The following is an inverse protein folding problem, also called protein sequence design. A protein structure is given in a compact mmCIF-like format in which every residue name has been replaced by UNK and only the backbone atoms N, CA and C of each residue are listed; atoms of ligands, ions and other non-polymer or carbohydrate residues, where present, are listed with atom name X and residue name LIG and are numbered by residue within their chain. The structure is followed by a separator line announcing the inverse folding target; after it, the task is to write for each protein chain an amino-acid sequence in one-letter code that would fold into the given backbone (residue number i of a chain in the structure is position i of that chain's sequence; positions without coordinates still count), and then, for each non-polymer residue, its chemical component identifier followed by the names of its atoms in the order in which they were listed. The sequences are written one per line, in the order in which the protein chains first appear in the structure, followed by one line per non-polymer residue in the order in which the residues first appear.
data_IF_682837267409
#
_entry.id   IF_682837267409
#
_cell.length_a   1.000
_cell.length_b   1.000
_cell.length_c   1.000
_cell.angle_alpha   90.00
_cell.angle_beta   90.00
_cell.angle_gamma   90.00
#
_symmetry.space_group_name_H-M   'P 1'
#
loop_
_entity.id
_entity.type
_entity.pdbx_description
1 polymer ?
#
# COMPACT_ATOMS: atom_id res chain seq x y z
N UNK A 1 -11.31 -15.36 22.02
CA UNK A 1 -9.70 -15.57 21.29
C UNK A 1 -9.21 -14.52 22.51
N UNK A 2 -7.93 -15.40 23.09
CA UNK A 2 -6.70 -14.60 23.92
C UNK A 2 -5.91 -13.70 22.90
N UNK A 3 -5.85 -12.64 23.37
CA UNK A 3 -4.70 -11.75 22.67
C UNK A 3 -3.53 -11.99 23.92
N UNK A 4 -3.04 -12.59 23.33
CA UNK A 4 -1.72 -12.75 24.39
C UNK A 4 -0.51 -11.30 24.54
N UNK A 5 -0.67 -10.79 25.59
CA UNK A 5 0.40 -9.15 25.22
C UNK A 5 1.27 -9.42 24.86
N UNK A 6 1.66 -8.88 24.01
CA UNK A 6 2.54 -8.72 22.91
C UNK A 6 3.92 -8.29 23.94
N UNK A 7 3.43 -7.74 24.96
CA UNK A 7 4.78 -7.33 25.59
C UNK A 7 5.74 -8.38 26.50
N UNK A 8 4.94 -9.62 26.34
CA UNK A 8 5.67 -10.96 27.25
C UNK A 8 6.38 -11.65 26.82
N UNK A 9 6.28 -11.65 24.93
CA UNK A 9 7.14 -12.02 24.19
C UNK A 9 8.64 -11.85 23.48
N UNK A 10 8.75 -10.36 23.92
CA UNK A 10 9.90 -9.97 23.62
C UNK A 10 11.35 -10.30 24.30
N UNK A 11 12.58 -10.80 24.03
CA UNK A 11 13.25 -11.03 24.72
C UNK A 11 14.09 -9.75 25.21
N UNK A 12 14.36 -8.90 26.48
CA UNK A 12 14.93 -7.95 26.62
C UNK A 12 16.62 -8.38 26.60
N UNK A 13 16.93 -8.15 25.04
CA UNK A 13 18.23 -8.58 24.89
C UNK A 13 18.79 -7.70 23.93
N UNK A 14 20.26 -7.72 23.76
CA UNK A 14 20.94 -7.16 22.33
C UNK A 14 20.56 -7.63 21.34
N UNK A 15 20.18 -6.54 20.33
CA UNK A 15 19.77 -6.77 19.19
C UNK A 15 20.18 -7.72 17.84
N UNK A 16 19.59 -8.52 17.13
CA UNK A 16 20.08 -9.86 16.45
C UNK A 16 21.03 -9.59 15.30
N UNK A 17 22.41 -9.57 15.54
CA UNK A 17 23.57 -9.22 14.79
C UNK A 17 23.08 -9.43 13.45
N UNK A 18 22.73 -10.00 12.44
CA UNK A 18 21.77 -9.99 10.85
C UNK A 18 21.29 -8.33 10.83
N UNK A 19 20.66 -8.04 12.21
CA UNK A 19 19.73 -6.60 12.28
C UNK A 19 20.67 -5.81 11.93
N UNK A 20 21.36 -5.59 13.15
CA UNK A 20 23.02 -4.94 13.41
C UNK A 20 24.02 -4.74 11.59
N UNK A 21 24.08 -5.57 10.62
CA UNK A 21 24.30 -5.75 9.25
C UNK A 21 23.13 -4.56 9.06
N UNK A 22 22.94 -4.62 8.47
CA UNK A 22 21.69 -3.75 7.89
C UNK A 22 21.46 -2.39 8.53
N UNK A 23 22.47 -1.80 9.34
CA UNK A 23 22.21 -0.69 10.02
C UNK A 23 22.20 0.58 8.77
N UNK A 24 23.15 0.31 7.81
CA UNK A 24 23.99 1.17 6.55
C UNK A 24 21.66 1.11 6.15
N UNK A 25 21.63 0.03 5.44
CA UNK A 25 20.56 0.21 5.00
C UNK A 25 18.99 1.04 5.51
N UNK A 26 19.13 1.11 6.36
CA UNK A 26 18.19 1.65 7.33
C UNK A 26 18.67 3.49 7.08
N UNK A 27 19.51 3.49 7.78
CA UNK A 27 19.90 5.05 7.50
C UNK A 27 19.89 5.33 6.23
N UNK A 28 20.24 4.41 4.93
CA UNK A 28 19.94 5.05 3.83
C UNK A 28 18.42 4.92 3.76
N UNK A 29 17.51 4.47 4.00
CA UNK A 29 16.20 4.21 3.93
C UNK A 29 15.45 5.54 4.95
N UNK A 30 16.12 6.04 5.82
CA UNK A 30 16.18 7.39 6.58
C UNK A 30 16.16 8.68 5.35
N UNK A 31 17.12 8.18 5.29
CA UNK A 31 17.42 9.45 4.28
C UNK A 31 16.59 9.92 2.72
N UNK A 32 16.23 8.27 2.28
CA UNK A 32 15.58 8.29 1.65
C UNK A 32 13.58 8.77 1.75
N UNK A 33 13.16 8.41 2.67
CA UNK A 33 11.75 8.88 3.24
C UNK A 33 12.30 10.02 3.19
N UNK A 34 13.15 11.09 3.97
CA UNK A 34 13.55 12.54 4.00
C UNK A 34 13.60 13.09 2.79
N UNK A 35 14.38 12.78 1.81
CA UNK A 35 14.07 13.33 0.51
C UNK A 35 12.75 12.95 0.09
N UNK A 36 12.06 12.13 0.43
CA UNK A 36 10.65 12.09 -0.39
C UNK A 36 9.74 12.73 0.40
N UNK A 37 9.60 12.94 1.60
CA UNK A 37 9.05 13.63 2.45
C UNK A 37 8.74 14.85 1.84
N UNK A 38 10.37 15.86 1.79
CA UNK A 38 10.89 16.92 1.23
C UNK A 38 10.27 17.53 -0.53
N UNK A 39 10.40 16.04 -1.29
CA UNK A 39 10.03 16.36 -2.71
C UNK A 39 8.81 16.41 -2.19
N UNK A 40 7.39 15.72 -1.73
CA UNK A 40 6.12 15.89 -1.30
C UNK A 40 5.69 16.75 -0.68
N UNK A 41 6.06 17.74 -0.31
CA UNK A 41 5.72 18.99 0.56
C UNK A 41 6.18 20.15 -0.94
N UNK A 42 7.57 19.98 -1.21
CA UNK A 42 7.56 20.84 -2.78
C UNK A 42 6.49 20.36 -3.95
N UNK A 43 6.18 19.17 -3.89
CA UNK A 43 4.43 18.72 -4.92
C UNK A 43 3.47 19.03 -3.96
N UNK A 44 3.62 20.19 -3.31
CA UNK A 44 2.03 20.34 -2.55
C UNK A 44 1.19 19.00 -1.99
N UNK A 45 1.77 18.14 -1.94
CA UNK A 45 1.18 16.99 -1.68
C UNK A 45 0.71 16.56 -0.14
N UNK A 46 0.23 16.90 0.68
CA UNK A 46 0.21 17.24 2.07
C UNK A 46 -0.12 15.76 2.20
N UNK A 47 -1.39 14.99 2.13
CA UNK A 47 -1.52 13.56 2.40
C UNK A 47 -0.20 13.13 2.25
N UNK A 48 0.22 13.21 1.14
CA UNK A 48 1.41 11.79 0.79
C UNK A 48 2.24 12.44 1.84
N UNK A 49 2.55 13.94 2.36
CA UNK A 49 3.90 14.62 3.05
C UNK A 49 3.51 13.76 4.46
N UNK A 50 2.72 14.04 4.69
CA UNK A 50 1.97 13.73 5.96
C UNK A 50 2.44 12.26 6.53
N UNK A 51 1.94 11.44 5.16
CA UNK A 51 2.09 10.34 5.76
C UNK A 51 3.52 9.63 5.26
N UNK A 52 4.25 10.02 4.56
CA UNK A 52 5.54 9.87 4.51
C UNK A 52 6.40 10.44 5.98
N UNK A 53 5.55 11.47 6.29
CA UNK A 53 6.63 11.94 7.76
C UNK A 53 6.01 10.83 8.37
N UNK A 54 5.02 10.61 8.78
CA UNK A 54 4.79 9.93 10.17
C UNK A 54 5.87 8.07 9.85
N UNK A 55 6.22 7.52 8.28
CA UNK A 55 7.10 6.54 8.55
C UNK A 55 8.26 7.07 8.40
N UNK A 56 8.50 8.29 7.93
CA UNK A 56 10.17 8.76 8.60
C UNK A 56 10.58 8.83 10.22
N UNK A 57 9.19 9.35 11.25
CA UNK A 57 9.31 9.08 12.37
C UNK A 57 8.98 7.90 12.56
N UNK A 58 8.91 7.21 12.52
CA UNK A 58 8.77 5.71 12.53
C UNK A 58 10.22 4.95 12.51
N UNK A 59 10.64 5.42 11.12
CA UNK A 59 11.95 4.52 10.73
C UNK A 59 13.47 5.42 12.07
N UNK A 60 13.10 6.26 12.73
CA UNK A 60 13.77 7.24 13.15
C UNK A 60 13.35 6.79 14.78
N UNK A 61 12.43 6.39 15.19
CA UNK A 61 12.28 6.05 16.40
C UNK A 61 12.78 4.70 16.58
N UNK A 62 12.92 3.46 15.38
CA UNK A 62 13.30 2.33 15.52
C UNK A 62 14.83 2.26 15.64
N UNK A 63 15.42 3.24 14.88
CA UNK A 63 16.80 3.54 14.73
C UNK A 63 18.14 4.39 15.66
N UNK A 64 17.24 5.17 16.00
CA UNK A 64 17.69 6.09 17.64
C UNK A 64 18.43 5.72 18.76
N UNK A 65 17.59 4.26 19.43
CA UNK A 65 17.92 3.64 20.25
C UNK A 65 18.65 2.15 20.16
N UNK A 66 19.88 2.30 19.16
CA UNK A 66 20.45 1.27 18.56
C UNK A 66 19.64 0.40 17.99
N UNK A 67 18.31 0.29 17.79
CA UNK A 67 17.90 -1.18 16.78
C UNK A 67 17.36 -1.69 17.97
N UNK A 68 17.08 -1.50 19.30
CA UNK A 68 16.44 -2.21 20.67
C UNK A 68 15.16 -2.60 20.37
N UNK A 69 14.66 -1.84 20.21
CA UNK A 69 13.31 -1.52 20.06
C UNK A 69 12.34 -2.20 18.78
N UNK A 70 13.53 -2.53 17.90
CA UNK A 70 12.68 -2.84 16.40
C UNK A 70 11.79 -4.23 16.44
N UNK A 71 12.24 -4.71 16.89
CA UNK A 71 11.51 -6.40 16.97
C UNK A 71 9.82 -6.30 17.34
N UNK A 72 9.69 -4.94 18.13
CA UNK A 72 8.72 -4.78 19.04
C UNK A 72 7.40 -4.13 18.00
N UNK A 73 8.33 -3.29 16.92
CA UNK A 73 7.43 -2.48 15.86
C UNK A 73 7.94 -2.62 14.49
N UNK A 74 8.64 -3.68 14.55
CA UNK A 74 9.30 -3.64 13.09
C UNK A 74 7.56 -4.40 12.35
N UNK A 75 6.65 -5.35 12.73
CA UNK A 75 5.85 -5.91 12.08
C UNK A 75 4.63 -4.90 11.63
N UNK A 76 4.47 -3.86 12.86
CA UNK A 76 3.62 -2.53 12.53
C UNK A 76 4.27 -1.73 11.05
N UNK A 77 5.45 -1.67 11.49
CA UNK A 77 5.84 -0.78 10.43
C UNK A 77 5.96 -1.29 8.98
N UNK A 78 6.39 -2.68 8.92
CA UNK A 78 5.83 -3.66 7.84
C UNK A 78 4.68 -3.13 7.54
N UNK A 79 3.56 -3.68 7.76
CA UNK A 79 2.01 -3.79 7.95
C UNK A 79 1.75 -2.08 6.68
N UNK A 80 2.38 -0.87 7.67
CA UNK A 80 2.11 0.38 6.98
C UNK A 80 2.92 0.50 6.09
N UNK A 81 3.89 0.05 5.81
CA UNK A 81 4.75 -0.07 4.62
C UNK A 81 3.94 -0.65 3.38
N UNK A 82 3.52 -1.98 3.63
CA UNK A 82 2.72 -2.29 2.60
C UNK A 82 1.89 -1.79 2.11
N UNK A 83 0.40 -1.05 2.73
CA UNK A 83 -0.57 -0.55 2.67
C UNK A 83 -0.55 0.77 1.75
N UNK A 84 1.40 1.67 2.40
CA UNK A 84 1.62 2.82 1.46
C UNK A 84 1.97 2.66 0.58
N UNK A 85 2.94 1.38 0.16
CA UNK A 85 3.37 0.88 -1.50
C UNK A 85 1.82 0.77 -1.53
N UNK A 86 1.05 -0.11 -1.67
CA UNK A 86 0.13 -0.17 -2.53
C UNK A 86 -0.89 0.94 -2.77
N UNK A 87 -1.05 1.62 -2.16
CA UNK A 87 -1.45 3.12 -2.49
C UNK A 87 -1.01 3.89 -3.21
N UNK A 88 0.10 4.15 -3.29
CA UNK A 88 1.34 4.54 -4.16
C UNK A 88 1.81 3.46 -5.48
N UNK A 89 1.67 2.88 -5.20
CA UNK A 89 2.02 1.99 -6.57
C UNK A 89 0.44 1.82 -8.07
N UNK A 90 -0.26 1.65 -6.89
CA UNK A 90 -1.47 1.72 -8.28
C UNK A 90 -2.01 3.75 -8.79
N UNK A 91 -1.64 4.28 -8.25
CA UNK A 91 -1.26 5.32 -9.21
C UNK A 91 -0.34 5.96 -10.26
N UNK A 92 0.90 5.07 -9.34
CA UNK A 92 1.97 5.37 -10.46
C UNK A 92 1.84 4.29 -11.78
N UNK A 93 1.21 2.91 -11.47
CA UNK A 93 1.37 2.14 -12.82
C UNK A 93 0.28 2.80 -13.61
N UNK A 94 -0.92 3.41 -12.86
CA UNK A 94 -2.33 3.90 -13.70
C UNK A 94 -1.53 5.40 -14.96
N UNK A 95 -0.36 5.76 -14.36
CA UNK A 95 0.27 7.13 -14.26
C UNK A 95 1.73 6.90 -15.27
N UNK A 96 2.09 5.73 -15.41
CA UNK A 96 3.35 5.49 -16.07
C UNK A 96 3.57 5.40 -17.43
N UNK A 97 1.70 5.29 -18.31
CA UNK A 97 1.85 5.62 -19.66
C UNK A 97 1.82 7.55 -19.88
N UNK A 98 1.84 7.92 -18.92
CA UNK A 98 1.60 9.18 -19.13
C UNK A 98 0.33 9.89 -18.18
N UNK A 99 0.67 11.28 -17.84
CA UNK A 99 -0.46 11.44 -16.99
C UNK A 99 -1.66 12.58 -17.73
N UNK A 100 -3.01 11.93 -17.59
CA UNK A 100 -3.91 12.46 -18.92
C UNK A 100 -4.66 13.34 -17.87
N UNK A 101 -4.71 14.58 -18.42
CA UNK A 101 -5.57 15.81 -17.93
C UNK A 101 -6.68 15.85 -18.58
N UNK A 102 -7.73 15.55 -18.07
CA UNK A 102 -8.97 15.95 -18.55
C UNK A 102 -9.88 16.99 -18.32
N UNK A 103 -10.13 17.90 -19.50
CA UNK A 103 -10.50 19.53 -19.13
C UNK A 103 -11.78 19.64 -20.06
N UNK A 104 -12.91 19.77 -19.30
CA UNK A 104 -14.57 19.66 -19.90
C UNK A 104 -14.40 20.87 -20.19
N UNK A 105 -15.27 21.53 -21.62
CA UNK A 105 -15.63 22.58 -21.55
C UNK A 105 -16.86 22.54 -22.08
N UNK A 106 -18.08 23.50 -21.57
CA UNK A 106 -19.65 23.78 -22.00
C UNK A 106 -19.62 24.51 -23.38
N UNK A 107 -19.83 23.62 -24.43
CA UNK A 107 -19.78 24.32 -25.68
C UNK A 107 -20.90 25.35 -26.09
N UNK A 108 -21.88 24.42 -25.26
CA UNK A 108 -23.08 25.73 -25.33
C UNK A 108 -24.56 24.44 -25.62
N UNK A 109 -25.95 24.88 -24.98
CA UNK A 109 -26.90 24.25 -24.76
C UNK A 109 -27.94 24.40 -25.91
N UNK A 110 -28.08 23.77 -27.12
CA UNK A 110 -28.91 23.93 -27.89
C UNK A 110 -30.26 23.22 -27.45
N UNK A 111 -31.42 24.01 -27.70
CA UNK A 111 -32.83 23.70 -27.78
C UNK A 111 -33.24 23.00 -29.03
N UNK A 112 -33.56 21.34 -28.50
CA UNK A 112 -33.67 20.47 -29.89
C UNK A 112 -35.56 21.16 -30.29
N UNK A 113 -35.99 20.74 -31.46
CA UNK A 113 -37.46 20.82 -31.79
C UNK A 113 -38.36 20.69 -31.29
N UNK A 114 -38.38 19.64 -29.78
CA UNK A 114 -39.13 19.17 -29.26
C UNK A 114 -39.11 20.01 -27.87
N UNK A 115 -38.36 21.07 -27.72
CA UNK A 115 -37.93 22.17 -26.34
C UNK A 115 -36.86 21.29 -25.46
N UNK A 116 -35.96 20.20 -25.99
CA UNK A 116 -35.53 19.92 -25.05
C UNK A 116 -34.11 19.74 -24.92
N UNK A 117 -33.37 20.97 -24.00
CA UNK A 117 -32.44 21.44 -24.02
C UNK A 117 -31.39 20.66 -24.35
N UNK A 118 -30.17 20.17 -24.78
CA UNK A 118 -29.51 19.50 -24.54
C UNK A 118 -28.09 20.69 -24.55
N UNK A 119 -27.42 19.25 -23.34
CA UNK A 119 -25.98 20.36 -23.49
C UNK A 119 -24.65 19.59 -23.61
N UNK A 120 -24.22 20.18 -24.98
CA UNK A 120 -23.06 19.89 -25.43
C UNK A 120 -22.32 19.99 -24.81
N UNK A 121 -21.28 18.93 -23.93
CA UNK A 121 -19.74 19.05 -23.47
C UNK A 121 -18.49 18.29 -24.44
N UNK A 122 -17.99 19.24 -24.90
CA UNK A 122 -16.36 19.15 -25.10
C UNK A 122 -15.13 18.53 -24.32
N UNK A 123 -15.18 17.07 -24.20
CA UNK A 123 -14.61 16.69 -23.25
C UNK A 123 -12.93 16.13 -24.09
N UNK A 124 -11.70 17.17 -23.41
CA UNK A 124 -10.48 17.69 -24.29
C UNK A 124 -9.41 17.01 -23.34
N UNK A 125 -9.26 15.51 -23.86
CA UNK A 125 -8.06 14.81 -22.81
C UNK A 125 -7.26 15.21 -23.48
N UNK A 126 -5.73 15.84 -22.40
CA UNK A 126 -4.74 16.03 -23.14
C UNK A 126 -3.49 15.21 -22.42
N UNK A 127 -2.73 13.92 -22.86
CA UNK A 127 -1.73 13.24 -22.21
C UNK A 127 -0.10 14.01 -21.99
N UNK A 128 0.26 13.81 -21.33
CA UNK A 128 1.26 14.70 -20.94
C UNK A 128 2.30 13.66 -20.72
N UNK A 129 3.68 13.36 -21.10
CA UNK A 129 4.71 12.43 -20.67
C UNK A 129 5.02 12.45 -18.88
N UNK A 130 5.39 12.03 -18.44
CA UNK A 130 5.48 11.68 -17.27
C UNK A 130 6.60 12.98 -16.31
N UNK A 131 7.59 12.80 -17.03
CA UNK A 131 8.49 14.15 -17.37
C UNK A 131 8.44 14.72 -18.25
N UNK A 132 8.24 16.00 -17.98
CA UNK A 132 8.31 16.96 -19.11
C UNK A 132 8.72 18.18 -18.75
N UNK A 133 9.99 18.77 -19.77
CA UNK A 133 10.59 19.94 -19.07
C UNK A 133 10.06 21.09 -19.60
N UNK A 134 8.50 21.23 -20.15
CA UNK A 134 8.09 22.37 -20.63
C UNK A 134 6.52 22.76 -19.33
N UNK A 135 6.94 21.71 -18.72
CA UNK A 135 5.71 21.79 -17.87
C UNK A 135 6.38 22.41 -16.32
N UNK A 136 7.45 22.41 -15.92
CA UNK A 136 8.05 23.21 -14.82
C UNK A 136 8.95 22.52 -13.94
N UNK A 137 9.36 22.88 -13.06
CA UNK A 137 10.43 22.23 -11.84
C UNK A 137 9.31 21.37 -11.25
N UNK A 138 8.25 21.98 -10.45
CA UNK A 138 7.41 21.60 -9.15
C UNK A 138 6.80 20.14 -10.32
N UNK A 139 6.20 20.31 -11.45
CA UNK A 139 5.51 18.89 -12.20
C UNK A 139 6.78 17.56 -12.10
N UNK A 140 7.97 17.79 -12.48
CA UNK A 140 9.27 17.01 -12.84
C UNK A 140 9.49 16.30 -11.00
N UNK A 141 9.30 17.27 -9.93
CA UNK A 141 9.46 16.99 -8.98
C UNK A 141 8.21 15.85 -8.48
N UNK A 142 7.11 16.45 -8.42
CA UNK A 142 5.74 15.20 -8.28
C UNK A 142 6.12 14.23 -8.94
N UNK A 143 6.48 14.17 -9.98
CA UNK A 143 6.90 12.76 -10.63
C UNK A 143 7.93 11.99 -10.43
N UNK A 144 9.03 12.58 -9.52
CA UNK A 144 10.01 12.01 -9.30
C UNK A 144 9.54 11.41 -7.87
N UNK A 145 8.70 12.10 -6.91
CA UNK A 145 8.12 11.80 -5.75
C UNK A 145 7.18 10.52 -5.98
N UNK A 146 6.46 10.25 -7.11
CA UNK A 146 5.25 9.41 -7.25
C UNK A 146 6.34 8.15 -7.43
N UNK A 147 7.50 8.64 -7.97
CA UNK A 147 8.49 6.86 -8.45
C UNK A 147 9.33 6.90 -7.13
N UNK A 148 9.69 8.02 -6.36
CA UNK A 148 10.78 7.55 -5.05
C UNK A 148 9.73 7.12 -3.94
N UNK A 149 8.49 7.72 -3.67
CA UNK A 149 7.55 6.99 -2.54
C UNK A 149 7.56 5.48 -2.59
N UNK A 150 7.20 4.48 -3.33
CA UNK A 150 6.73 2.84 -3.33
C UNK A 150 8.21 2.48 -3.37
N UNK A 151 9.19 3.27 -4.14
CA UNK A 151 10.58 2.52 -4.12
C UNK A 151 10.69 2.36 -2.56
N UNK A 152 10.78 3.65 -1.58
CA UNK A 152 11.09 3.94 -0.42
C UNK A 152 9.86 2.76 0.91
N UNK A 153 8.92 2.50 0.43
CA UNK A 153 7.63 1.74 1.12
C UNK A 153 8.08 0.28 1.15
N UNK A 154 8.93 0.04 -0.33
CA UNK A 154 9.30 -1.48 -0.43
C UNK A 154 10.44 -1.89 0.04
N UNK A 155 11.35 -0.70 0.52
CA UNK A 155 12.74 -0.66 0.81
C UNK A 155 11.90 -0.73 2.48
N UNK A 156 11.50 -0.09 2.76
CA UNK A 156 10.77 -0.22 4.43
C UNK A 156 10.10 -1.77 4.77
N UNK A 157 9.51 -2.11 3.59
CA UNK A 157 8.36 -3.53 4.15
C UNK A 157 9.57 -4.56 3.97
N UNK A 158 10.64 -4.84 2.90
CA UNK A 158 11.73 -5.85 3.44
C UNK A 158 11.89 -5.60 4.11
N UNK A 159 13.02 -4.39 5.09
CA UNK A 159 13.62 -4.10 5.71
C UNK A 159 13.26 -5.10 7.14
N UNK A 160 12.10 -4.32 7.28
CA UNK A 160 11.09 -4.55 8.42
C UNK A 160 10.65 -6.19 8.96
N UNK A 161 10.54 -6.81 7.43
CA UNK A 161 9.92 -7.98 7.32
C UNK A 161 11.38 -9.15 7.73
N UNK A 162 12.50 -8.75 7.03
CA UNK A 162 13.71 -9.17 7.46
C UNK A 162 14.31 -9.18 8.98
N UNK A 163 13.92 -7.95 9.52
CA UNK A 163 14.31 -7.63 10.54
C UNK A 163 13.00 -8.64 11.89
N UNK A 164 11.92 -8.69 11.63
CA UNK A 164 10.96 -9.37 12.26
C UNK A 164 11.35 -11.13 11.97
N UNK A 165 11.83 -11.42 10.80
CA UNK A 165 12.45 -12.94 10.73
C UNK A 165 13.47 -12.79 11.67
N UNK A 166 14.45 -12.16 11.54
CA UNK A 166 15.67 -12.48 12.27
C UNK A 166 15.40 -12.53 13.88
N UNK A 167 14.53 -11.57 14.17
CA UNK A 167 14.10 -11.65 15.56
C UNK A 167 13.02 -12.98 15.84
N UNK A 168 12.47 -13.43 15.00
CA UNK A 168 11.47 -14.68 15.33
C UNK A 168 12.85 -16.01 15.28
N UNK A 169 13.50 -16.00 14.48
CA UNK A 169 14.63 -16.89 14.84
C UNK A 169 15.45 -17.18 16.15
N UNK A 170 15.43 -15.92 16.67
CA UNK A 170 16.48 -16.34 17.78
C UNK A 170 15.13 -16.27 19.00
N UNK A 171 13.82 -16.13 18.64
CA UNK A 171 12.82 -16.27 20.01
C UNK A 171 12.54 -18.00 19.75
N UNK A 172 13.12 -18.80 18.81
CA UNK A 172 12.59 -20.42 18.57
C UNK A 172 13.01 -21.19 19.67
N UNK A 173 14.39 -21.36 20.40
CA UNK A 173 14.79 -21.99 21.38
C UNK A 173 14.62 -21.92 22.74
N UNK A 174 13.61 -20.93 22.80
CA UNK A 174 13.21 -20.29 24.41
C UNK A 174 11.80 -21.42 24.56
N UNK A 175 10.89 -21.37 23.66
CA UNK A 175 9.96 -22.30 23.62
C UNK A 175 10.15 -23.93 22.97
N UNK A 176 11.11 -24.16 22.68
CA UNK A 176 11.49 -25.46 22.66
C UNK A 176 12.06 -26.31 23.87
N UNK A 177 12.28 -25.12 24.89
CA UNK A 177 13.18 -26.06 25.66
C UNK A 177 12.47 -25.38 27.37
N UNK A 178 10.47 -25.38 27.13
CA UNK A 178 10.18 -25.60 28.64
C UNK A 178 10.08 -26.90 28.66
N UNK A 179 10.60 -27.91 28.84
CA UNK A 179 10.40 -29.73 29.55
C UNK A 179 9.13 -29.52 30.27
N UNK A 180 7.70 -30.24 29.22
CA UNK A 180 6.43 -30.26 30.10
C UNK A 180 6.06 -30.29 31.92
N UNK A 181 6.52 -29.68 32.16
CA UNK A 181 6.18 -29.42 34.04
C UNK A 181 5.87 -28.72 34.37
N UNK A 182 5.46 -27.16 33.21
CA UNK A 182 4.53 -26.59 33.11
C UNK A 182 2.67 -26.88 32.79
N UNK A 183 2.37 -27.56 33.51
CA UNK A 183 1.01 -28.01 33.64
C UNK A 183 -0.03 -27.08 32.93
N UNK A 184 0.00 -26.34 32.69
CA UNK A 184 -1.23 -25.40 31.62
C UNK A 184 -1.64 -26.46 31.10
N UNK A 185 -2.47 -27.05 31.52
CA UNK A 185 -3.75 -28.27 30.69
C UNK A 185 -4.44 -27.29 29.68
N UNK A 186 -4.02 -26.73 28.68
CA UNK A 186 -5.09 -26.23 28.15
C UNK A 186 -5.02 -27.63 27.22
N UNK A 187 -6.67 -28.70 28.12
CA UNK A 187 -7.38 -29.50 27.53
C UNK A 187 -7.87 -28.48 26.13
N UNK A 188 -7.25 -28.98 25.24
CA UNK A 188 -7.80 -28.98 23.90
C UNK A 188 -8.77 -30.12 23.90
N UNK A 189 -10.00 -30.27 24.14
CA UNK A 189 -11.50 -30.53 23.83
C UNK A 189 -11.14 -30.83 22.37
N UNK A 190 -10.30 -31.72 21.84
CA UNK A 190 -10.12 -31.94 20.21
C UNK A 190 -12.02 -32.60 20.14
N UNK A 191 -13.11 -31.75 19.72
CA UNK A 191 -14.19 -32.63 19.14
C UNK A 191 -13.49 -33.46 18.19
N UNK A 192 -13.25 -34.88 18.04
CA UNK A 192 -13.20 -35.69 17.91
C UNK A 192 -14.37 -36.10 16.59
N UNK A 193 -14.22 -34.77 15.43
CA UNK A 193 -15.46 -35.32 14.34
C UNK A 193 -15.09 -36.10 13.87
N UNK A 194 -15.13 -37.53 13.61
CA UNK A 194 -15.25 -38.42 12.92
C UNK A 194 -15.51 -37.79 11.52
N UNK A 195 -14.80 -37.99 9.90
CA UNK A 195 -14.96 -39.31 9.09
C UNK A 195 -16.31 -38.85 8.72
N UNK A 196 -16.61 -38.21 7.44
CA UNK A 196 -17.12 -38.45 5.93
C UNK A 196 -16.30 -37.94 5.23
N UNK A 197 -15.78 -38.58 4.54
CA UNK A 197 -15.52 -39.08 3.24
C UNK A 197 -16.45 -38.86 2.21
N UNK A 198 -16.22 -37.14 1.55
CA UNK A 198 -17.02 -37.55 0.10
C UNK A 198 -16.20 -36.43 -0.77
N UNK A 199 -15.08 -37.12 -1.13
CA UNK A 199 -15.06 -36.88 -2.92
C UNK A 199 -16.41 -36.91 -3.87
N UNK A 200 -16.36 -35.72 -4.63
CA UNK A 200 -16.93 -35.64 -5.83
C UNK A 200 -16.46 -35.35 -6.76
N UNK A 201 -16.29 -36.07 -7.50
CA UNK A 201 -15.74 -35.73 -8.65
C UNK A 201 -17.12 -35.20 -9.93
N UNK A 202 -16.74 -34.03 -10.14
CA UNK A 202 -18.11 -32.94 -10.57
C UNK A 202 -17.00 -32.15 -11.76
N UNK A 203 -16.31 -33.12 -13.01
CA UNK A 203 -16.11 -32.99 -14.22
C UNK A 203 -17.18 -32.16 -14.65
N UNK A 204 -17.11 -30.74 -15.20
CA UNK A 204 -17.62 -29.62 -16.15
C UNK A 204 -16.73 -29.31 -17.43
N UNK A 205 -16.83 -30.21 -18.53
CA UNK A 205 -16.39 -29.49 -20.06
C UNK A 205 -17.47 -27.91 -20.12
N UNK A 206 -16.34 -27.64 -20.19
CA UNK A 206 -16.56 -25.98 -20.68
C UNK A 206 -16.23 -25.41 -22.12
N UNK A 207 -17.09 -24.66 -23.20
CA UNK A 207 -16.40 -24.97 -24.09
C UNK A 207 -16.10 -23.38 -24.35
N UNK A 208 -14.88 -23.96 -25.20
CA UNK A 208 -13.65 -22.43 -25.68
C UNK A 208 -14.95 -21.54 -27.11
N UNK A 209 -14.95 -20.69 -26.71
CA UNK A 209 -15.46 -19.75 -27.78
C UNK A 209 -15.07 -18.43 -27.28
N UNK A 210 -14.37 -17.35 -27.75
CA UNK A 210 -14.02 -16.79 -29.49
C UNK A 210 -14.14 -15.17 -29.23
N UNK A 211 -13.41 -14.96 -30.02
CA UNK A 211 -13.91 -13.13 -30.15
C UNK A 211 -13.08 -12.40 -29.27
N UNK A 212 -12.28 -11.62 -29.29
CA UNK A 212 -11.76 -10.07 -29.18
C UNK A 212 -12.99 -9.25 -29.15
N UNK A 213 -13.32 -9.01 -27.61
CA UNK A 213 -13.91 -7.79 -28.23
C UNK A 213 -13.19 -6.64 -27.50
N UNK A 214 -12.69 -5.56 -27.80
CA UNK A 214 -12.58 -4.60 -27.42
C UNK A 214 -13.17 -4.04 -26.50
N UNK A 215 -13.78 -4.02 -25.14
CA UNK A 215 -14.57 -3.45 -24.09
C UNK A 215 -14.65 -1.84 -23.74
N UNK A 216 -14.78 -1.15 -24.94
CA UNK A 216 -15.31 0.18 -24.77
C UNK A 216 -16.18 0.19 -22.90
N UNK A 217 -15.38 0.83 -22.42
CA UNK A 217 -16.10 1.01 -21.05
C UNK A 217 -16.82 1.74 -20.75
N UNK A 218 -17.72 1.96 -21.01
CA UNK A 218 -19.23 2.54 -21.17
C UNK A 218 -19.32 3.04 -19.40
N UNK A 219 -18.48 4.52 -19.48
CA UNK A 219 -18.39 5.09 -18.23
C UNK A 219 -20.20 5.35 -18.12
N UNK A 220 -20.76 5.13 -17.08
CA UNK A 220 -22.20 5.13 -16.68
C UNK A 220 -22.42 6.71 -16.50
N UNK A 221 -23.03 7.47 -17.07
CA UNK A 221 -23.15 9.13 -16.88
C UNK A 221 -24.16 9.17 -15.77
N UNK A 222 -23.42 9.18 -14.68
CA UNK A 222 -24.08 10.03 -13.14
C UNK A 222 -24.57 10.89 -13.13
N UNK A 223 -25.77 11.81 -13.66
CA UNK A 223 -26.44 13.54 -13.70
C UNK A 223 -26.92 13.57 -12.29
N UNK A 224 -26.71 14.38 -11.56
CA UNK A 224 -27.13 14.97 -10.36
C UNK A 224 -28.46 15.39 -11.03
N UNK A 225 -29.02 15.25 -10.94
CA UNK A 225 -30.68 16.25 -11.11
C UNK A 225 -30.97 17.08 -10.51
N UNK A 226 -30.57 18.42 -11.19
CA UNK A 226 -30.77 20.22 -10.78
C UNK A 226 -32.27 19.97 -10.72
N UNK A 227 -32.97 20.26 -9.47
CA UNK A 227 -34.63 20.28 -9.53
C UNK A 227 -34.67 22.30 -10.30
N UNK A 228 -35.13 22.41 -11.47
CA UNK A 228 -35.65 23.57 -12.03
C UNK A 228 -36.61 24.06 -10.76
N UNK A 229 -36.08 25.50 -9.97
CA UNK A 229 -36.75 26.63 -9.34
C UNK A 229 -37.69 27.34 -10.18
N UNK A 230 -39.06 27.31 -10.26
CA UNK A 230 -39.98 28.08 -10.89
C UNK A 230 -40.10 29.42 -10.07
#
# INVERSE_FOLDING_TARGET
GMLFPADLVMPFGPPPQAVLEQRWLWHMLVVLLGVTFFLRVLGVDVAGALLTGLMLGFAMMMTRDGMQEMGKYALVYAVLCGLCFFFDAVPLVTELGGRVSRTTEPMGSHIDEHGTRQAVYTLTTKTIPFFDKKQGLVYNVQSAAMLLSPLCMALGLYLSLAAHNATQRLAGPLFDNEPDDLGFSFSSSAASGELLSRRVHGRIDQPRGGADATRETFERFTGQGHKLSN
#
